data_IF_247574420091
#
_entry.id   IF_247574420091
#
_cell.length_a   1.000
_cell.length_b   1.000
_cell.length_c   1.000
_cell.angle_alpha   90.00
_cell.angle_beta   90.00
_cell.angle_gamma   90.00
#
_symmetry.space_group_name_H-M   'P 1'
#
loop_
_entity.id
_entity.type
_entity.pdbx_description
1 polymer ?
#
# COMPACT_ATOMS: atom_id res chain seq x y z
N UNK A 1 41.15 52.68 -23.16
CA UNK A 1 40.85 51.92 -24.07
C UNK A 1 39.74 51.19 -23.09
N UNK A 2 38.85 51.03 -22.35
CA UNK A 2 37.67 50.04 -21.57
C UNK A 2 37.34 49.05 -22.18
N UNK A 3 37.83 47.58 -22.23
CA UNK A 3 36.98 46.45 -22.36
C UNK A 3 37.24 45.66 -21.78
N UNK A 4 36.76 45.39 -20.47
CA UNK A 4 36.51 44.14 -19.82
C UNK A 4 35.75 42.99 -20.27
N UNK A 5 36.17 42.10 -20.39
CA UNK A 5 35.29 40.70 -21.09
C UNK A 5 35.03 40.18 -20.05
N UNK A 6 34.47 39.95 -19.15
CA UNK A 6 33.14 39.24 -18.09
C UNK A 6 32.62 38.33 -18.92
N UNK A 7 32.88 37.09 -19.22
CA UNK A 7 32.92 35.67 -19.44
C UNK A 7 31.22 35.38 -18.89
N UNK A 8 30.66 35.79 -18.86
CA UNK A 8 29.47 34.78 -17.76
C UNK A 8 29.20 33.37 -17.84
N UNK A 9 29.99 32.61 -16.65
CA UNK A 9 29.88 31.51 -16.72
C UNK A 9 28.39 30.68 -15.81
N UNK A 10 26.88 32.14 -16.41
CA UNK A 10 25.66 31.38 -15.41
C UNK A 10 25.20 30.75 -16.75
N UNK A 11 24.91 30.09 -17.26
CA UNK A 11 24.21 29.41 -18.11
C UNK A 11 24.09 28.05 -18.11
N UNK A 12 25.01 27.50 -17.27
CA UNK A 12 24.86 25.73 -17.14
C UNK A 12 23.89 25.81 -15.91
N UNK A 13 23.56 26.05 -15.32
CA UNK A 13 23.16 25.59 -13.87
C UNK A 13 21.04 25.68 -13.87
N UNK A 14 20.65 25.72 -15.20
CA UNK A 14 19.12 25.65 -15.64
C UNK A 14 18.85 24.38 -16.01
N UNK A 15 19.71 23.19 -16.55
CA UNK A 15 19.28 22.42 -17.50
C UNK A 15 19.18 21.06 -16.66
N UNK A 16 19.65 20.65 -15.66
CA UNK A 16 19.29 19.59 -15.15
C UNK A 16 18.24 19.64 -14.06
N UNK A 17 17.19 19.77 -14.42
CA UNK A 17 15.74 18.92 -13.83
C UNK A 17 16.56 17.42 -14.41
N UNK A 18 17.24 16.72 -13.39
CA UNK A 18 17.43 15.19 -12.74
C UNK A 18 15.60 14.65 -12.97
N UNK A 19 15.43 13.93 -14.23
CA UNK A 19 14.64 13.22 -14.23
C UNK A 19 14.79 12.12 -12.84
N UNK A 20 14.18 12.25 -11.93
CA UNK A 20 14.35 11.44 -10.38
C UNK A 20 13.83 10.52 -10.77
N UNK A 21 14.31 9.49 -10.71
CA UNK A 21 13.66 8.26 -10.86
C UNK A 21 12.38 8.01 -10.04
N UNK A 22 11.60 7.53 -10.60
CA UNK A 22 10.35 7.12 -9.61
C UNK A 22 10.92 6.04 -9.47
N UNK A 23 10.98 5.85 -7.52
CA UNK A 23 10.95 4.74 -6.75
C UNK A 23 9.60 4.46 -6.44
N UNK A 24 9.25 2.90 -6.35
CA UNK A 24 8.08 2.22 -5.99
C UNK A 24 8.56 1.07 -4.70
N UNK A 25 7.79 1.37 -3.82
CA UNK A 25 8.22 0.26 -2.75
C UNK A 25 7.15 -0.56 -2.28
N UNK A 26 7.26 -1.85 -2.02
CA UNK A 26 6.60 -2.68 -2.00
C UNK A 26 7.15 -3.59 -0.29
N UNK A 27 6.24 -3.36 1.10
CA UNK A 27 6.20 -4.08 2.09
C UNK A 27 5.44 -4.44 3.54
N UNK A 28 5.28 -5.72 3.30
CA UNK A 28 4.29 -6.03 4.25
C UNK A 28 4.23 -6.45 5.73
N UNK A 29 5.79 -6.21 5.83
CA UNK A 29 6.01 -5.80 7.63
C UNK A 29 5.64 -4.43 8.03
N UNK A 30 5.83 -4.45 9.15
CA UNK A 30 5.29 -3.26 10.35
C UNK A 30 6.46 -2.52 10.16
N UNK A 31 6.50 -1.19 10.39
CA UNK A 31 7.73 -0.25 10.07
C UNK A 31 6.73 1.45 10.92
N UNK A 32 7.83 2.36 10.97
CA UNK A 32 7.53 3.54 11.31
C UNK A 32 6.85 4.57 10.22
N UNK A 33 5.80 4.86 9.93
CA UNK A 33 5.54 5.96 8.93
C UNK A 33 6.66 6.53 8.58
N UNK A 34 7.05 7.78 9.45
CA UNK A 34 7.64 8.38 9.12
C UNK A 34 9.27 7.98 8.64
N UNK A 35 9.66 6.99 9.04
CA UNK A 35 10.75 6.52 8.05
C UNK A 35 10.91 6.42 6.60
N UNK A 36 9.61 6.32 6.07
CA UNK A 36 9.23 6.09 4.57
C UNK A 36 9.03 7.22 4.29
N UNK A 37 9.74 7.56 3.02
CA UNK A 37 9.69 8.94 2.30
C UNK A 37 10.30 8.71 0.85
N UNK A 38 9.21 10.07 0.06
CA UNK A 38 9.79 10.25 -1.23
C UNK A 38 9.74 9.14 -2.64
N UNK A 39 8.84 7.89 -2.28
CA UNK A 39 8.30 7.11 -3.08
C UNK A 39 7.46 7.41 -3.97
N UNK A 40 7.39 7.22 -5.17
CA UNK A 40 6.15 7.16 -5.75
C UNK A 40 5.14 6.71 -5.71
N UNK A 41 5.12 5.58 -5.27
CA UNK A 41 4.07 4.59 -4.91
C UNK A 41 4.93 3.90 -3.87
N UNK A 42 3.85 3.68 -2.56
CA UNK A 42 4.49 2.49 -1.45
C UNK A 42 2.98 1.41 -1.54
N UNK A 43 2.89 0.24 -1.41
CA UNK A 43 2.12 -0.55 -1.37
C UNK A 43 2.06 -1.46 0.31
N UNK A 44 1.53 -1.32 0.85
CA UNK A 44 1.59 -2.08 2.04
C UNK A 44 0.41 -2.84 2.87
N UNK A 45 1.21 -3.40 3.75
CA UNK A 45 -0.17 -4.72 4.24
C UNK A 45 -0.84 -3.56 5.20
N UNK A 46 -2.12 -3.23 4.75
CA UNK A 46 -2.82 -2.13 6.16
C UNK A 46 -3.25 -2.56 7.41
N UNK A 47 -3.48 -3.61 7.56
CA UNK A 47 -3.51 -4.36 8.82
C UNK A 47 -2.60 -3.88 9.85
N UNK A 48 -1.46 -3.23 9.43
CA UNK A 48 -0.67 -2.83 10.64
C UNK A 48 -0.31 -1.41 10.81
N UNK A 49 -1.58 -0.53 10.12
CA UNK A 49 -1.32 1.11 9.96
C UNK A 49 -3.07 1.16 10.24
N UNK A 50 -3.17 2.89 11.88
CA UNK A 50 -4.50 2.96 11.14
C UNK A 50 -4.71 4.76 10.67
N UNK A 51 -5.48 5.07 10.82
CA UNK A 51 -5.68 6.45 10.03
C UNK A 51 -4.65 7.58 10.46
N UNK A 52 -4.17 7.72 11.37
CA UNK A 52 -2.72 8.87 11.71
C UNK A 52 -1.65 8.28 10.86
N UNK A 53 -0.95 6.90 10.91
CA UNK A 53 -0.74 6.29 10.16
C UNK A 53 -0.30 6.60 8.72
N UNK A 54 -1.52 6.52 8.03
CA UNK A 54 -1.54 6.44 6.77
C UNK A 54 -1.52 8.09 6.32
N UNK A 55 -1.94 9.13 7.28
CA UNK A 55 -1.68 10.15 6.88
C UNK A 55 -0.59 10.49 6.60
N UNK A 56 0.34 10.26 7.83
CA UNK A 56 1.71 10.31 7.85
C UNK A 56 2.65 9.47 6.34
N UNK A 57 1.54 8.56 5.87
CA UNK A 57 2.65 7.65 4.44
C UNK A 57 2.18 8.75 3.54
N UNK A 58 1.13 9.09 3.44
CA UNK A 58 0.80 10.18 2.34
C UNK A 58 0.86 11.52 2.02
N UNK A 59 1.40 12.11 3.49
CA UNK A 59 2.00 13.57 3.71
C UNK A 59 3.60 13.16 2.68
N UNK A 60 4.17 11.75 3.11
CA UNK A 60 5.36 11.67 2.73
C UNK A 60 5.76 11.31 1.30
N UNK A 61 4.90 10.89 0.76
CA UNK A 61 4.85 9.66 -0.83
C UNK A 61 3.83 10.27 -1.73
N UNK A 62 3.68 9.91 -2.82
CA UNK A 62 2.80 10.38 -3.61
C UNK A 62 1.49 9.76 -3.75
N UNK A 63 2.00 8.02 -4.11
CA UNK A 63 0.81 6.94 -3.96
C UNK A 63 0.60 5.87 -2.69
N UNK A 64 -0.33 5.75 -1.81
CA UNK A 64 -0.03 4.88 -0.92
C UNK A 64 -1.35 4.21 -1.29
N UNK A 65 -1.11 2.75 -1.36
CA UNK A 65 -2.05 1.65 -1.68
C UNK A 65 -2.12 0.50 -0.58
N UNK A 66 -3.20 -0.41 -0.04
CA UNK A 66 -3.14 -1.23 0.77
C UNK A 66 -3.14 -2.69 -0.53
N UNK A 67 -2.36 -3.19 -0.08
CA UNK A 67 -2.33 -4.67 -0.18
C UNK A 67 -3.40 -5.26 0.37
N UNK A 68 -4.19 -6.28 -0.97
CA UNK A 68 -5.08 -7.34 -0.52
C UNK A 68 -4.94 -8.29 -1.40
N UNK A 69 -5.04 -10.09 -0.96
CA UNK A 69 -5.67 -11.30 -1.35
C UNK A 69 -6.46 -11.19 -2.08
N UNK A 70 -6.93 -11.82 -3.14
CA UNK A 70 -8.17 -11.62 -3.44
C UNK A 70 -8.57 -13.34 -3.49
N UNK A 71 -7.28 -13.85 -4.06
CA UNK A 71 -7.97 -15.67 -4.71
C UNK A 71 -7.21 -16.69 -3.96
N UNK A 72 -6.83 -15.65 -2.58
CA UNK A 72 -6.08 -16.52 -1.55
C UNK A 72 -6.37 -16.03 0.02
N UNK A 73 -6.03 -16.82 1.24
CA UNK A 73 -6.62 -16.04 2.13
C UNK A 73 -5.73 -16.88 2.88
N UNK A 74 -4.97 -15.79 3.92
CA UNK A 74 -4.07 -16.84 5.02
C UNK A 74 -4.95 -16.76 6.41
N UNK A 75 -4.23 -18.06 6.72
CA UNK A 75 -5.64 -18.00 8.34
C UNK A 75 -5.31 -17.23 9.31
N UNK A 76 -4.60 -15.98 9.17
CA UNK A 76 -3.91 -14.65 10.00
C UNK A 76 -5.16 -13.70 9.83
N UNK A 77 -5.61 -14.02 8.81
CA UNK A 77 -6.75 -12.41 8.12
C UNK A 77 -7.52 -12.68 8.67
N UNK A 78 -8.25 -12.00 9.32
CA UNK A 78 -9.31 -11.14 9.68
C UNK A 78 -10.59 -11.90 9.58
N UNK A 79 -10.53 -12.16 7.75
CA UNK A 79 -12.00 -12.41 7.63
C UNK A 79 -11.96 -14.21 7.19
N UNK A 80 -10.17 -14.88 8.01
CA UNK A 80 -10.49 -15.67 7.15
C UNK A 80 -11.81 -16.82 7.88
N UNK A 81 -11.89 -16.73 9.21
CA UNK A 81 -13.11 -17.90 9.71
C UNK A 81 -14.57 -17.76 8.96
N UNK A 82 -14.92 -16.49 8.16
CA UNK A 82 -16.20 -16.39 6.99
C UNK A 82 -15.70 -17.14 6.17
N UNK A 83 -14.50 -17.20 5.29
CA UNK A 83 -14.56 -17.78 4.18
C UNK A 83 -13.73 -18.74 4.29
N UNK A 84 -12.93 -19.51 5.12
CA UNK A 84 -12.18 -20.97 5.31
C UNK A 84 -12.86 -21.95 4.80
N UNK A 85 -14.04 -22.33 4.77
CA UNK A 85 -14.65 -23.29 4.29
C UNK A 85 -15.43 -22.87 2.29
N UNK A 86 -14.94 -22.06 1.97
CA UNK A 86 -15.30 -21.49 0.36
C UNK A 86 -13.92 -21.33 -0.26
N UNK A 87 -12.66 -23.11 -0.31
CA UNK A 87 -11.52 -23.08 -0.61
C UNK A 87 -11.87 -24.60 -1.29
N UNK A 88 -10.84 -24.48 -2.12
CA UNK A 88 -10.58 -25.34 -3.25
C UNK A 88 -9.18 -26.09 -2.10
N UNK A 89 -8.54 -25.78 -1.15
CA UNK A 89 -7.43 -26.42 -0.48
C UNK A 89 -6.30 -25.16 -0.53
N UNK A 90 -5.25 -25.81 0.48
CA UNK A 90 -4.00 -25.10 0.79
C UNK A 90 -2.84 -25.23 0.10
N UNK A 91 -2.21 -23.90 -0.10
CA UNK A 91 -1.26 -23.83 -0.71
C UNK A 91 0.11 -23.23 0.43
N UNK A 92 0.38 -24.69 -0.04
CA UNK A 92 1.70 -24.91 1.11
C UNK A 92 3.16 -24.10 1.10
N UNK A 93 2.89 -23.41 -0.44
CA UNK A 93 4.08 -22.38 -0.24
C UNK A 93 4.22 -20.84 0.35
N UNK A 94 3.08 -20.73 0.47
CA UNK A 94 2.24 -19.43 1.12
C UNK A 94 1.60 -19.31 2.49
N UNK A 95 1.09 -20.72 2.73
CA UNK A 95 0.39 -21.22 4.05
C UNK A 95 -0.88 -20.27 3.75
N UNK A 96 -1.58 -20.48 3.17
CA UNK A 96 -2.77 -19.33 2.65
C UNK A 96 -3.68 -20.51 1.91
N UNK A 97 -5.09 -20.45 1.37
CA UNK A 97 -5.87 -21.13 1.30
C UNK A 97 -6.84 -20.49 -0.41
N UNK A 98 -6.33 -21.21 -1.45
CA UNK A 98 -7.42 -20.74 -2.38
C UNK A 98 -8.91 -20.67 -2.04
N UNK A 99 -9.19 -19.09 -2.82
CA UNK A 99 -10.75 -19.14 -2.61
C UNK A 99 -11.46 -19.41 -3.83
N UNK A 100 -12.64 -20.21 -3.87
CA UNK A 100 -13.63 -20.21 -4.81
C UNK A 100 -13.98 -18.92 -4.54
N UNK A 101 -14.00 -18.06 -5.62
CA UNK A 101 -14.12 -16.54 -6.03
C UNK A 101 -15.43 -16.98 -6.39
N UNK A 102 -16.45 -17.67 -7.16
CA UNK A 102 -17.82 -17.80 -8.18
C UNK A 102 -18.45 -18.07 -6.72
N UNK A 103 -18.07 -18.23 -5.19
CA UNK A 103 -18.86 -18.10 -4.30
C UNK A 103 -19.85 -16.99 -3.87
N UNK A 104 -20.77 -16.89 -3.35
CA UNK A 104 -21.45 -15.76 -3.27
C UNK A 104 -21.36 -14.75 -1.54
N UNK A 105 -20.95 -16.05 -0.83
CA UNK A 105 -20.37 -15.44 0.38
C UNK A 105 -19.27 -15.12 0.38
N UNK A 106 -18.39 -15.83 -0.37
CA UNK A 106 -16.98 -15.24 0.04
C UNK A 106 -16.58 -14.07 -0.97
N UNK A 107 -17.59 -13.51 -2.42
CA UNK A 107 -17.36 -12.20 -3.07
C UNK A 107 -18.18 -11.32 -1.62
N UNK A 108 -18.92 -11.50 -1.06
CA UNK A 108 -19.48 -10.82 -0.34
C UNK A 108 -18.42 -9.82 0.99
N UNK A 109 -17.93 -11.15 1.40
CA UNK A 109 -16.96 -10.87 2.67
C UNK A 109 -15.17 -10.38 1.77
N UNK A 110 -15.07 -10.86 1.06
CA UNK A 110 -14.09 -9.53 -0.11
C UNK A 110 -14.93 -8.50 -0.14
N UNK A 111 -15.61 -7.79 -0.59
CA UNK A 111 -16.23 -6.73 -0.91
C UNK A 111 -16.31 -5.73 0.64
N UNK A 112 -16.88 -6.84 1.55
CA UNK A 112 -16.83 -5.93 2.62
C UNK A 112 -15.50 -5.60 3.47
N UNK A 113 -14.00 -5.93 2.87
CA UNK A 113 -12.81 -5.19 3.12
C UNK A 113 -12.87 -4.06 2.25
N UNK A 114 -13.54 -4.04 1.32
CA UNK A 114 -13.48 -2.03 1.06
C UNK A 114 -14.33 -1.34 1.69
N UNK A 115 -15.32 -2.04 2.30
CA UNK A 115 -16.25 -1.14 3.20
C UNK A 115 -16.51 -1.11 4.51
N UNK A 116 -15.39 0.55 4.59
CA UNK A 116 -14.82 0.96 5.82
C UNK A 116 -16.14 1.18 6.75
N UNK A 117 -17.61 1.12 6.29
CA UNK A 117 -18.58 1.44 6.97
C UNK A 117 -19.20 0.42 7.50
N UNK A 118 -19.02 -0.71 7.35
CA UNK A 118 -19.44 -2.06 8.00
C UNK A 118 -19.21 -2.27 9.11
N UNK A 119 -20.53 -2.61 10.05
CA UNK A 119 -20.54 -2.62 11.02
C UNK A 119 -19.14 -3.65 12.35
N UNK A 120 -18.76 -4.45 11.17
CA UNK A 120 -18.09 -6.09 11.73
C UNK A 120 -16.87 -5.37 12.04
N UNK A 121 -16.09 -4.38 11.70
CA UNK A 121 -15.15 -3.83 12.17
C UNK A 121 -14.64 -3.27 13.19
N UNK A 122 -16.20 -2.62 13.91
CA UNK A 122 -16.23 -1.46 15.03
C UNK A 122 -16.20 -2.59 16.33
N UNK A 123 -14.86 -3.04 17.27
CA UNK A 123 -15.26 -3.10 18.01
C UNK A 123 -15.46 -2.49 19.58
N UNK A 124 -15.87 -0.81 19.23
CA UNK A 124 -16.13 -0.04 20.09
C UNK A 124 -17.86 0.51 19.75
N UNK A 125 -18.28 -0.91 19.90
CA UNK A 125 -20.00 -0.80 19.94
C UNK A 125 -20.40 -2.29 20.92
N UNK A 126 -19.69 -2.05 22.31
CA UNK A 126 -20.06 -2.53 23.09
C UNK A 126 -21.01 -1.45 24.47
#
# INVERSE_FOLDING_TARGET
>A
MVTTALCLNTAQSVAQKLTQEKQILFTYGDFYPAEVSGYELVVIESAHFDSEDIAVLKQNNNTVLGYISLGEVNEAAAHFPEIKDFTFGKNEIWNSYILDIENEETRQVLMAIFDYKNPLHNPLQT
#
